data_IF_060815002973
#
_entry.id   IF_060815002973
#
_cell.length_a   1.000
_cell.length_b   1.000
_cell.length_c   1.000
_cell.angle_alpha   90.00
_cell.angle_beta   90.00
_cell.angle_gamma   90.00
#
_symmetry.space_group_name_H-M   'P 1'
#
loop_
_entity.id
_entity.type
_entity.pdbx_description
1 polymer ?
#
# COMPACT_ATOMS: atom_id res chain seq x y z
N UNK A 1 -16.47 -23.44 28.58
CA UNK A 1 -15.68 -22.36 27.99
C UNK A 1 -14.88 -23.16 26.91
N UNK A 2 -14.42 -22.36 25.20
CA UNK A 2 -13.53 -22.98 24.28
C UNK A 2 -12.26 -22.78 24.92
N UNK A 3 -11.89 -24.03 24.83
CA UNK A 3 -10.36 -24.65 25.38
C UNK A 3 -9.45 -23.85 23.93
N UNK A 4 -9.40 -24.20 23.04
CA UNK A 4 -8.79 -23.03 22.02
C UNK A 4 -8.89 -21.76 21.86
N UNK A 5 -9.99 -21.61 22.05
CA UNK A 5 -9.98 -19.63 21.91
C UNK A 5 -8.75 -19.16 23.61
N UNK A 6 -9.08 -19.64 24.42
CA UNK A 6 -8.56 -19.44 25.67
C UNK A 6 -7.12 -19.74 25.48
N UNK A 7 -6.41 -21.11 24.93
CA UNK A 7 -5.19 -21.65 24.81
C UNK A 7 -4.26 -20.17 23.48
N UNK A 8 -4.63 -20.21 22.73
CA UNK A 8 -4.49 -19.46 21.37
C UNK A 8 -4.73 -18.00 21.80
N UNK A 9 -5.67 -17.46 22.37
CA UNK A 9 -5.69 -16.06 22.62
C UNK A 9 -3.95 -15.39 23.99
N UNK A 10 -3.97 -16.50 25.40
CA UNK A 10 -3.22 -16.43 25.95
C UNK A 10 -1.85 -16.29 25.24
N UNK A 11 -1.62 -17.48 24.17
CA UNK A 11 -0.36 -17.17 23.19
C UNK A 11 0.44 -16.08 22.66
N UNK A 12 -0.90 -15.52 21.65
CA UNK A 12 -0.90 -14.08 20.84
C UNK A 12 -0.65 -13.08 21.92
N UNK A 13 -1.35 -12.48 23.30
CA UNK A 13 -0.97 -11.95 24.25
C UNK A 13 0.52 -11.93 24.60
N UNK A 14 1.04 -13.44 24.96
CA UNK A 14 2.03 -13.58 25.79
C UNK A 14 3.23 -13.07 24.57
N UNK A 15 3.37 -13.24 23.23
CA UNK A 15 4.32 -12.49 22.09
C UNK A 15 3.65 -11.19 21.75
N UNK A 16 2.66 -10.64 22.30
CA UNK A 16 2.69 -9.32 21.79
C UNK A 16 2.77 -8.47 22.83
N UNK A 17 3.27 -8.84 24.63
CA UNK A 17 3.55 -8.30 25.61
C UNK A 17 4.88 -8.58 25.64
N UNK A 18 5.76 -9.47 24.86
CA UNK A 18 7.07 -9.43 24.92
C UNK A 18 8.07 -8.70 24.06
N UNK A 19 8.45 -7.85 24.81
CA UNK A 19 9.62 -6.57 23.78
C UNK A 19 10.90 -7.20 23.27
N UNK A 20 11.62 -7.94 23.83
CA UNK A 20 12.39 -8.54 23.01
C UNK A 20 12.49 -9.34 21.67
N UNK A 21 12.98 -8.82 20.18
CA UNK A 21 12.34 -10.04 19.58
C UNK A 21 12.81 -11.71 19.39
N UNK A 22 14.41 -11.41 20.18
CA UNK A 22 14.78 -13.06 20.32
C UNK A 22 13.28 -13.72 21.18
N UNK A 23 12.74 -12.88 22.64
CA UNK A 23 12.01 -13.97 23.03
C UNK A 23 10.80 -13.89 22.20
N UNK A 24 10.68 -13.14 21.84
CA UNK A 24 9.05 -13.47 20.90
C UNK A 24 9.56 -15.06 19.91
N UNK A 25 10.66 -14.90 19.35
CA UNK A 25 11.23 -15.76 18.33
C UNK A 25 11.74 -16.95 19.24
N UNK A 26 11.70 -17.13 20.51
CA UNK A 26 12.11 -18.36 21.56
C UNK A 26 10.23 -18.57 21.73
N UNK A 27 9.22 -18.10 21.95
CA UNK A 27 8.09 -18.37 22.63
C UNK A 27 7.48 -18.96 20.95
N UNK A 28 7.54 -18.73 19.55
CA UNK A 28 7.41 -18.69 18.38
C UNK A 28 8.05 -20.67 18.04
N UNK A 29 9.09 -21.11 18.49
CA UNK A 29 9.71 -22.07 18.90
C UNK A 29 8.59 -23.23 19.73
N UNK A 30 8.82 -22.67 21.00
CA UNK A 30 7.76 -22.93 21.91
C UNK A 30 6.55 -23.74 21.16
N UNK A 31 5.52 -23.09 20.69
CA UNK A 31 4.69 -23.12 20.08
C UNK A 31 4.44 -23.53 18.71
N UNK A 32 5.65 -24.17 18.31
CA UNK A 32 5.92 -25.05 16.72
C UNK A 32 5.01 -26.18 16.58
N UNK A 33 4.61 -26.96 17.66
CA UNK A 33 4.01 -28.62 17.86
C UNK A 33 2.43 -27.85 17.71
N UNK A 34 1.86 -26.88 18.11
CA UNK A 34 0.00 -26.73 18.24
C UNK A 34 -0.20 -25.52 16.87
N UNK A 35 -1.37 -26.85 16.23
CA UNK A 35 -1.71 -27.08 15.25
C UNK A 35 -2.62 -25.26 14.98
N UNK A 36 -3.32 -25.28 16.26
CA UNK A 36 -4.30 -24.31 16.37
C UNK A 36 -3.86 -23.20 16.27
N UNK A 37 -2.69 -22.56 17.00
CA UNK A 37 -1.57 -21.21 17.08
C UNK A 37 -1.38 -21.54 15.59
N UNK A 38 -0.97 -22.05 15.11
CA UNK A 38 -0.10 -22.14 13.63
C UNK A 38 -1.38 -21.94 12.78
N UNK A 39 -2.39 -22.31 12.78
CA UNK A 39 -3.29 -22.04 12.16
C UNK A 39 -4.37 -20.60 11.82
N UNK A 40 -4.06 -20.34 13.01
CA UNK A 40 -4.44 -18.80 13.38
C UNK A 40 -4.00 -17.66 12.57
N UNK A 41 -2.32 -18.03 13.02
CA UNK A 41 -1.02 -17.44 12.88
C UNK A 41 -0.84 -16.92 11.27
N UNK A 42 -1.49 -18.53 10.30
CA UNK A 42 -1.78 -18.22 9.13
C UNK A 42 -2.72 -17.44 8.20
N UNK A 43 -4.00 -18.07 9.13
CA UNK A 43 -4.77 -17.44 8.94
C UNK A 43 -4.97 -15.53 8.82
N UNK A 44 -4.07 -14.57 9.87
CA UNK A 44 -4.10 -13.55 10.67
C UNK A 44 -3.04 -13.02 9.57
N UNK A 45 -2.28 -13.88 9.39
CA UNK A 45 -0.85 -13.11 8.25
C UNK A 45 -0.57 -13.37 7.42
N UNK A 46 -1.70 -14.09 6.38
CA UNK A 46 -1.76 -14.79 4.80
C UNK A 46 -2.14 -13.49 4.08
N UNK A 47 -1.32 -13.06 3.51
CA UNK A 47 -2.15 -11.60 2.34
C UNK A 47 -3.17 -12.00 1.50
N UNK A 48 -2.79 -13.38 1.16
CA UNK A 48 -4.44 -13.77 0.09
C UNK A 48 -5.39 -13.83 1.02
N UNK A 49 -5.97 -14.08 1.94
CA UNK A 49 -6.97 -14.50 2.84
C UNK A 49 -7.71 -12.76 3.37
N UNK A 50 -8.74 -12.65 2.74
CA UNK A 50 -9.08 -10.83 2.82
C UNK A 50 -10.36 -11.39 3.20
N UNK A 51 -11.18 -10.91 4.69
CA UNK A 51 -11.90 -10.86 5.22
C UNK A 51 -13.66 -10.12 4.68
N UNK A 52 -13.03 -8.88 3.84
CA UNK A 52 -13.68 -8.08 3.62
C UNK A 52 -14.83 -7.27 5.09
N UNK A 53 -14.40 -7.53 5.98
CA UNK A 53 -15.00 -7.36 7.50
C UNK A 53 -14.10 -6.25 8.05
N UNK A 54 -14.83 -5.24 8.03
CA UNK A 54 -13.99 -3.71 8.44
C UNK A 54 -14.53 -3.33 9.73
N UNK A 55 -13.64 -2.79 10.73
CA UNK A 55 -14.11 -2.16 12.17
C UNK A 55 -15.25 -1.21 11.99
N UNK A 56 -15.91 -0.91 11.08
CA UNK A 56 -16.71 0.00 11.34
C UNK A 56 -17.81 -0.73 10.90
N UNK A 57 -18.30 -1.61 9.94
CA UNK A 57 -19.10 -2.80 9.99
C UNK A 57 -19.37 -3.56 11.36
N UNK A 58 -18.27 -4.20 12.13
CA UNK A 58 -18.40 -4.98 13.22
C UNK A 58 -19.22 -3.58 14.48
N UNK A 59 -18.57 -2.14 14.31
CA UNK A 59 -18.93 -1.23 15.28
C UNK A 59 -20.70 -1.09 15.30
N UNK A 60 -21.18 -1.07 14.18
CA UNK A 60 -23.04 -0.74 14.02
C UNK A 60 -23.53 -1.98 14.88
N UNK A 61 -22.70 -3.15 15.12
CA UNK A 61 -23.38 -4.39 15.49
C UNK A 61 -23.43 -4.61 16.99
N UNK A 62 -22.69 -3.74 17.65
CA UNK A 62 -22.53 -3.38 19.10
C UNK A 62 -23.88 -2.81 20.02
N UNK A 63 -24.58 -2.90 19.29
CA UNK A 63 -26.01 -2.10 19.62
C UNK A 63 -26.65 -3.65 19.66
N UNK A 64 -27.54 -3.52 20.62
CA UNK A 64 -27.98 -4.70 21.26
C UNK A 64 -29.23 -4.91 20.01
N UNK A 65 -28.76 -6.55 19.74
CA UNK A 65 -30.22 -7.00 18.79
C UNK A 65 -31.48 -6.45 19.51
N UNK A 66 -32.43 -5.53 18.79
CA UNK A 66 -34.01 -5.68 19.24
C UNK A 66 -34.19 -7.35 19.05
N UNK A 67 -35.09 -7.78 20.38
CA UNK A 67 -35.03 -8.88 20.36
C UNK A 67 -36.72 -9.10 19.77
N UNK A 68 -37.00 -10.10 18.74
CA UNK A 68 -37.73 -10.57 17.98
C UNK A 68 -39.39 -10.47 18.42
N UNK A 69 -39.26 -9.79 19.86
CA UNK A 69 -40.72 -9.87 20.30
C UNK A 69 -40.53 -7.97 20.61
N UNK A 70 -39.58 -7.41 20.19
CA UNK A 70 -39.53 -5.75 20.02
C UNK A 70 -39.79 -5.56 18.60
N UNK A 71 -39.46 -6.39 17.60
CA UNK A 71 -39.53 -6.14 16.16
C UNK A 71 -41.12 -6.52 15.51
N UNK A 72 -41.85 -7.46 16.52
CA UNK A 72 -43.17 -7.61 16.56
C UNK A 72 -44.17 -6.93 17.22
N UNK A 73 -43.43 -5.65 18.34
CA UNK A 73 -44.54 -4.73 18.85
C UNK A 73 -44.18 -3.33 17.42
N UNK A 74 -42.90 -3.28 17.24
CA UNK A 74 -42.50 -2.25 16.24
C UNK A 74 -43.63 -2.30 15.10
N UNK A 75 -43.60 -3.22 14.30
CA UNK A 75 -44.38 -3.45 13.52
C UNK A 75 -46.17 -3.51 13.97
N UNK A 76 -46.35 -4.28 14.73
CA UNK A 76 -48.08 -3.39 15.29
C UNK A 76 -47.74 -2.00 15.53
N UNK A 77 -47.20 -1.47 16.13
CA UNK A 77 -47.27 0.22 16.38
C UNK A 77 -47.54 0.92 14.74
N UNK A 78 -46.45 0.07 13.88
CA UNK A 78 -46.80 1.04 12.52
C UNK A 78 -48.06 0.34 11.97
N UNK A 79 -48.30 -0.79 12.07
CA UNK A 79 -49.67 -0.80 11.19
C UNK A 79 -50.99 -0.52 11.63
N UNK A 80 -51.07 0.06 12.78
CA UNK A 80 -52.05 0.74 13.66
C UNK A 80 -51.93 2.19 12.72
N UNK A 81 -50.89 2.32 12.36
CA UNK A 81 -51.03 3.79 11.78
C UNK A 81 -51.44 4.15 10.38
N UNK A 82 -51.13 2.86 9.55
CA UNK A 82 -50.92 3.49 8.04
C UNK A 82 -51.84 2.14 6.94
N UNK A 83 -52.75 2.83 6.40
CA UNK A 83 -53.69 2.48 5.29
C UNK A 83 -53.25 1.81 4.19
N UNK A 84 -52.04 2.68 3.98
CA UNK A 84 -51.24 2.57 2.83
C UNK A 84 -50.14 1.81 2.80
N UNK A 85 -49.52 1.18 3.42
CA UNK A 85 -48.22 0.73 4.05
C UNK A 85 -48.19 -0.59 3.28
N UNK A 86 -48.98 -1.40 3.56
CA UNK A 86 -49.46 -3.20 3.46
C UNK A 86 -48.36 -3.75 2.83
N UNK A 87 -48.65 -3.37 1.21
CA UNK A 87 -47.76 -3.70 0.08
C UNK A 87 -46.44 -3.45 0.10
N UNK A 88 -45.88 -1.95 0.76
CA UNK A 88 -44.51 -2.16 1.21
C UNK A 88 -43.83 -2.89 2.58
N UNK A 89 -44.80 -2.90 3.41
CA UNK A 89 -44.14 -3.99 3.97
C UNK A 89 -43.99 -5.49 4.34
N UNK A 90 -45.41 -5.49 3.16
CA UNK A 90 -45.56 -7.24 2.32
C UNK A 90 -44.29 -7.73 1.04
N UNK A 91 -43.85 -6.57 0.61
CA UNK A 91 -42.28 -6.12 -0.25
C UNK A 91 -41.30 -6.27 0.95
N UNK A 92 -41.00 -5.84 1.83
CA UNK A 92 -39.89 -5.81 2.48
C UNK A 92 -39.84 -6.90 3.59
N UNK A 93 -40.76 -7.54 3.58
CA UNK A 93 -40.78 -8.43 4.40
C UNK A 93 -40.90 -10.14 3.62
N UNK A 94 -40.91 -10.04 2.25
CA UNK A 94 -40.58 -11.02 1.04
C UNK A 94 -39.08 -10.84 1.09
N UNK A 95 -38.47 -9.17 1.17
CA UNK A 95 -37.13 -9.37 0.59
C UNK A 95 -36.23 -9.39 1.54
N UNK A 96 -36.76 -9.44 2.98
CA UNK A 96 -35.59 -9.54 4.43
C UNK A 96 -35.61 -11.33 4.85
N UNK A 97 -36.83 -11.92 4.79
CA UNK A 97 -36.76 -13.30 4.88
C UNK A 97 -36.78 -14.54 4.05
N UNK A 98 -35.76 -14.59 3.05
CA UNK A 98 -34.88 -16.01 2.90
C UNK A 98 -33.99 -16.24 3.98
N UNK A 99 -34.31 -16.36 4.94
CA UNK A 99 -33.07 -16.69 6.37
C UNK A 99 -32.82 -18.47 5.35
N UNK A 100 -31.58 -18.21 4.90
CA UNK A 100 -30.66 -19.51 4.69
C UNK A 100 -30.42 -19.88 5.95
N UNK A 101 -30.66 -20.96 6.63
CA UNK A 101 -30.46 -21.80 7.60
C UNK A 101 -28.94 -20.99 8.64
N UNK A 102 -29.33 -20.28 9.54
CA UNK A 102 -28.29 -19.54 10.01
C UNK A 102 -27.23 -20.44 10.43
N UNK A 103 -26.29 -20.38 9.51
CA UNK A 103 -24.61 -21.43 10.19
C UNK A 103 -24.18 -20.70 11.10
N UNK A 104 -24.09 -21.15 12.83
CA UNK A 104 -23.59 -21.09 13.68
C UNK A 104 -22.38 -21.43 13.86
N UNK A 105 -21.36 -20.69 14.32
CA UNK A 105 -20.39 -21.42 14.89
C UNK A 105 -20.09 -21.40 16.24
N UNK A 106 -19.79 -22.88 16.35
CA UNK A 106 -19.63 -23.63 18.00
C UNK A 106 -18.23 -23.00 18.40
N UNK A 107 -17.11 -23.89 17.90
CA UNK A 107 -15.85 -23.15 18.58
C UNK A 107 -14.53 -22.45 17.76
N UNK A 108 -14.02 -22.11 18.01
CA UNK A 108 -13.15 -21.32 18.00
C UNK A 108 -12.05 -21.74 16.22
N UNK A 109 -12.47 -23.63 16.23
CA UNK A 109 -11.97 -23.79 15.20
C UNK A 109 -12.41 -22.91 13.57
N UNK A 110 -13.77 -23.79 14.07
CA UNK A 110 -14.83 -23.24 13.17
C UNK A 110 -15.18 -21.89 12.89
N UNK A 111 -14.67 -20.90 13.75
CA UNK A 111 -14.34 -19.45 13.50
C UNK A 111 -13.24 -19.29 12.66
N UNK A 112 -12.56 -19.60 12.51
CA UNK A 112 -10.59 -19.54 11.87
C UNK A 112 -11.31 -19.67 10.71
N UNK A 113 -11.74 -21.11 10.33
CA UNK A 113 -12.45 -21.61 9.28
C UNK A 113 -13.48 -21.27 8.45
N UNK A 114 -14.24 -20.51 8.86
CA UNK A 114 -15.25 -19.52 8.62
C UNK A 114 -14.49 -18.08 8.16
N UNK A 115 -13.68 -17.52 8.97
CA UNK A 115 -13.31 -16.40 8.75
C UNK A 115 -12.28 -16.77 7.13
N UNK A 116 -11.17 -17.74 7.07
CA UNK A 116 -9.80 -18.10 6.06
C UNK A 116 -11.35 -18.07 4.54
N UNK A 117 -12.18 -18.91 4.96
CA UNK A 117 -12.81 -19.34 3.73
C UNK A 117 -14.14 -18.71 3.28
N UNK A 118 -14.71 -17.98 3.93
CA UNK A 118 -16.24 -17.89 3.86
C UNK A 118 -16.72 -16.38 4.10
N UNK A 119 -15.36 -15.66 5.24
CA UNK A 119 -15.86 -14.33 5.02
C UNK A 119 -15.92 -13.50 3.48
N UNK A 120 -16.89 -12.59 3.63
CA UNK A 120 -16.96 -12.14 2.41
C UNK A 120 -17.03 -10.51 2.72
N UNK A 121 -16.92 -10.39 3.39
CA UNK A 121 -17.46 -9.07 4.60
C UNK A 121 -19.07 -8.12 4.09
N UNK A 122 -20.26 -9.00 3.42
CA UNK A 122 -21.72 -9.38 3.23
C UNK A 122 -22.13 -8.84 4.54
N UNK A 123 -23.36 -8.72 4.82
CA UNK A 123 -24.24 -8.29 6.35
C UNK A 123 -24.21 -9.47 6.68
N UNK A 124 -24.87 -11.13 5.91
CA UNK A 124 -24.91 -12.03 6.52
C UNK A 124 -23.52 -12.64 7.14
N UNK A 125 -22.96 -12.40 6.38
CA UNK A 125 -21.25 -12.75 7.13
C UNK A 125 -20.90 -12.31 8.40
N UNK A 126 -20.96 -10.76 8.24
CA UNK A 126 -20.93 -10.11 9.63
C UNK A 126 -21.65 -10.40 11.09
N UNK A 127 -22.75 -10.71 10.33
CA UNK A 127 -23.63 -11.07 12.21
C UNK A 127 -23.21 -12.80 12.46
N UNK A 128 -22.89 -13.37 11.31
CA UNK A 128 -22.44 -14.77 12.07
C UNK A 128 -21.12 -14.56 12.89
N UNK A 129 -20.30 -13.33 12.19
CA UNK A 129 -18.95 -13.21 12.85
C UNK A 129 -19.54 -12.86 14.48
N UNK A 130 -20.71 -11.99 14.39
CA UNK A 130 -20.63 -11.09 15.60
C UNK A 130 -21.42 -11.94 16.62
N UNK A 131 -22.34 -12.77 16.08
CA UNK A 131 -23.02 -13.54 16.84
C UNK A 131 -21.87 -14.97 17.51
N UNK A 132 -21.36 -15.32 17.41
CA UNK A 132 -20.22 -15.94 17.40
C UNK A 132 -19.34 -15.24 18.55
N UNK A 133 -18.79 -14.01 18.24
CA UNK A 133 -18.28 -13.02 19.36
C UNK A 133 -18.99 -12.60 20.43
N UNK A 134 -20.66 -12.47 20.39
CA UNK A 134 -20.94 -12.04 21.25
C UNK A 134 -21.53 -13.17 22.89
N UNK A 135 -21.49 -14.35 22.00
CA UNK A 135 -21.16 -16.17 22.96
C UNK A 135 -19.75 -16.03 23.38
N UNK A 136 -18.92 -14.92 23.17
CA UNK A 136 -17.58 -15.25 24.48
C UNK A 136 -17.30 -14.08 25.35
N UNK A 137 -16.58 -14.68 26.35
CA UNK A 137 -16.42 -13.75 27.73
C UNK A 137 -15.64 -12.57 27.00
N UNK A 138 -16.09 -11.09 27.80
CA UNK A 138 -15.92 -10.04 27.16
C UNK A 138 -14.20 -9.73 26.63
N UNK A 139 -13.16 -10.50 27.94
CA UNK A 139 -11.75 -10.29 27.45
C UNK A 139 -11.60 -10.99 26.28
N UNK A 140 -11.98 -11.58 25.24
CA UNK A 140 -11.38 -12.19 24.04
C UNK A 140 -12.36 -11.60 22.96
N UNK A 141 -13.81 -10.64 23.36
CA UNK A 141 -13.94 -9.74 22.24
C UNK A 141 -13.44 -9.42 21.19
N UNK A 142 -12.67 -8.33 21.92
CA UNK A 142 -11.58 -7.33 21.33
C UNK A 142 -10.90 -8.37 20.10
N UNK A 143 -10.17 -9.33 21.11
CA UNK A 143 -8.95 -10.39 19.91
C UNK A 143 -9.99 -10.70 18.58
N UNK A 144 -11.15 -10.91 19.02
CA UNK A 144 -12.05 -11.67 17.93
C UNK A 144 -12.32 -11.16 17.01
N UNK A 145 -12.79 -9.57 17.36
CA UNK A 145 -12.80 -8.22 16.29
C UNK A 145 -11.87 -7.84 15.36
N UNK A 146 -10.28 -8.06 16.32
CA UNK A 146 -8.96 -7.73 15.78
C UNK A 146 -8.73 -8.84 14.51
N UNK A 147 -8.71 -10.21 14.87
CA UNK A 147 -8.78 -11.18 14.13
C UNK A 147 -9.90 -11.39 12.80
N UNK A 148 -10.84 -10.94 13.28
CA UNK A 148 -11.80 -10.77 11.76
C UNK A 148 -11.61 -9.87 10.97
N UNK A 149 -10.85 -8.45 11.41
CA UNK A 149 -10.42 -7.23 10.96
C UNK A 149 -9.21 -7.53 10.18
N UNK A 150 -8.08 -8.69 10.56
CA UNK A 150 -6.66 -8.95 10.74
C UNK A 150 -6.13 -7.87 10.99
N UNK A 151 -6.30 -7.15 12.32
CA UNK A 151 -5.64 -5.92 12.27
C UNK A 151 -4.86 -6.23 13.61
N UNK A 152 -4.81 -7.50 13.92
CA UNK A 152 -4.01 -8.07 15.17
C UNK A 152 -2.82 -7.98 15.03
N UNK A 153 -1.80 -7.20 16.37
CA UNK A 153 -0.34 -6.71 15.49
C UNK A 153 0.10 -7.40 16.87
N UNK A 154 1.04 -8.70 16.62
CA UNK A 154 2.30 -9.03 17.22
C UNK A 154 3.60 -8.61 17.42
N UNK A 155 3.87 -7.58 16.38
CA UNK A 155 5.18 -6.91 16.36
C UNK A 155 6.21 -8.09 15.82
N UNK A 156 5.50 -8.87 15.04
CA UNK A 156 6.38 -9.86 13.80
C UNK A 156 6.11 -9.85 12.55
N UNK A 157 7.40 -9.93 12.01
CA UNK A 157 6.99 -10.07 10.44
C UNK A 157 6.67 -11.27 9.76
N UNK A 158 6.39 -11.68 8.64
CA UNK A 158 6.01 -12.72 7.89
C UNK A 158 7.57 -13.62 7.99
N UNK A 159 8.67 -12.58 7.12
CA UNK A 159 9.78 -13.18 7.73
C UNK A 159 10.84 -13.50 8.63
N UNK A 160 10.28 -12.84 9.86
CA UNK A 160 10.64 -13.90 11.23
C UNK A 160 9.91 -15.00 11.36
N UNK A 161 8.80 -15.32 10.97
CA UNK A 161 8.09 -16.61 11.23
C UNK A 161 8.39 -17.59 10.57
N UNK A 162 8.66 -16.88 8.83
CA UNK A 162 8.96 -18.51 7.99
C UNK A 162 10.62 -18.44 8.46
N UNK A 163 10.96 -17.94 9.06
CA UNK A 163 12.92 -18.71 8.93
C UNK A 163 12.71 -19.36 10.54
N UNK A 164 11.45 -19.15 10.82
CA UNK A 164 11.42 -20.30 12.27
C UNK A 164 10.38 -21.75 11.68
N UNK A 165 9.79 -21.27 11.19
CA UNK A 165 8.93 -22.36 10.95
C UNK A 165 8.95 -22.81 9.34
N UNK A 166 9.81 -22.36 8.73
CA UNK A 166 10.12 -22.80 7.37
C UNK A 166 9.80 -21.75 6.43
N UNK A 167 10.38 -21.41 5.18
CA UNK A 167 10.31 -20.63 3.79
C UNK A 167 9.18 -21.09 3.43
N UNK A 168 8.81 -19.63 3.28
CA UNK A 168 7.08 -20.20 2.83
C UNK A 168 5.81 -20.77 3.93
N UNK A 169 6.00 -21.18 4.91
CA UNK A 169 5.06 -20.87 6.26
C UNK A 169 3.75 -19.92 6.10
N UNK A 170 4.64 -18.59 5.88
CA UNK A 170 3.68 -17.45 5.58
C UNK A 170 3.18 -17.24 4.10
N UNK A 171 2.44 -16.86 3.46
CA UNK A 171 2.59 -16.76 1.91
C UNK A 171 3.53 -15.23 2.40
N UNK A 172 4.19 -14.86 1.35
CA UNK A 172 4.83 -13.52 0.87
C UNK A 172 3.88 -12.90 -0.09
N UNK A 173 3.57 -11.56 -0.11
CA UNK A 173 2.78 -10.88 -1.52
C UNK A 173 4.61 -10.30 -1.60
N UNK A 174 4.94 -10.71 -3.11
CA UNK A 174 6.14 -10.12 -3.23
C UNK A 174 5.88 -9.76 -4.80
N UNK A 175 6.51 -8.32 -5.24
CA UNK A 175 6.19 -8.14 -5.99
C UNK A 175 7.77 -7.36 -6.96
N UNK A 176 7.70 -7.14 -8.48
CA UNK A 176 9.06 -7.07 -8.99
C UNK A 176 9.36 -5.73 -8.67
N UNK A 177 10.78 -5.37 -8.33
CA UNK A 177 11.42 -4.17 -7.77
C UNK A 177 12.25 -3.95 -8.57
N UNK A 178 12.49 -2.68 -8.50
CA UNK A 178 13.71 -1.90 -10.35
C UNK A 178 14.99 -1.73 -8.87
N UNK A 179 15.70 -1.88 -9.76
CA UNK A 179 17.19 -1.31 -9.40
C UNK A 179 17.01 -0.21 -9.66
N UNK A 180 18.11 0.79 -9.97
CA UNK A 180 18.32 1.96 -10.33
C UNK A 180 19.17 1.71 -11.62
N UNK A 181 19.04 2.90 -12.94
CA UNK A 181 19.68 2.29 -14.11
C UNK A 181 21.04 2.90 -13.92
N UNK A 182 22.65 2.49 -14.18
CA UNK A 182 23.45 3.15 -13.40
C UNK A 182 24.07 3.69 -14.99
N UNK A 183 23.39 4.28 -16.02
CA UNK A 183 24.25 4.58 -17.47
C UNK A 183 25.03 3.31 -18.27
N UNK A 184 24.95 1.88 -18.01
CA UNK A 184 25.52 1.36 -18.87
C UNK A 184 24.80 1.05 -19.62
N UNK A 185 25.49 0.10 -21.14
CA UNK A 185 24.82 -0.71 -21.98
C UNK A 185 24.37 -1.27 -21.69
N UNK A 186 22.69 -1.67 -21.94
CA UNK A 186 22.08 -2.75 -22.03
C UNK A 186 22.04 -3.34 -23.58
N UNK A 187 22.59 -5.01 -22.76
CA UNK A 187 22.77 -5.64 -24.49
C UNK A 187 21.91 -6.67 -24.76
N UNK A 188 20.23 -5.85 -24.40
CA UNK A 188 19.09 -6.90 -24.71
C UNK A 188 18.03 -5.69 -25.40
N UNK A 189 17.19 -6.23 -25.88
CA UNK A 189 16.16 -5.71 -26.56
C UNK A 189 15.55 -5.13 -25.26
N UNK A 190 14.92 -3.98 -25.17
CA UNK A 190 14.41 -3.61 -23.83
C UNK A 190 13.02 -2.68 -24.23
N UNK A 191 12.16 -2.45 -23.43
CA UNK A 191 10.69 -1.72 -23.36
C UNK A 191 10.97 -0.07 -22.50
N UNK A 192 10.54 0.46 -23.15
CA UNK A 192 10.79 1.95 -22.08
C UNK A 192 9.26 2.27 -21.87
N UNK A 193 8.94 2.64 -20.78
CA UNK A 193 7.53 3.24 -20.00
C UNK A 193 7.66 4.57 -19.46
N UNK A 194 6.87 5.75 -19.14
CA UNK A 194 6.95 6.50 -18.05
C UNK A 194 6.79 6.18 -16.69
N UNK A 195 7.88 6.56 -15.83
CA UNK A 195 7.44 6.33 -14.74
C UNK A 195 6.80 7.20 -13.88
N UNK A 196 5.54 6.28 -13.56
CA UNK A 196 4.32 7.00 -13.21
C UNK A 196 4.51 7.69 -11.86
N UNK A 197 4.10 8.35 -11.46
CA UNK A 197 3.93 9.17 -9.58
C UNK A 197 2.46 8.88 -9.67
N UNK A 198 2.73 7.21 -8.82
CA UNK A 198 1.58 7.22 -8.00
C UNK A 198 1.15 6.38 -6.40
N UNK A 199 0.15 5.67 -6.89
CA UNK A 199 0.11 4.67 -5.62
C UNK A 199 0.20 3.22 -6.35
N UNK A 200 1.49 2.49 -6.30
CA UNK A 200 1.40 1.25 -6.73
C UNK A 200 0.15 0.40 -6.44
N UNK A 201 -0.93 -0.46 -7.27
CA UNK A 201 -1.72 -1.35 -6.90
C UNK A 201 -1.70 -2.52 -8.17
N UNK A 202 -1.82 -3.70 -7.19
CA UNK A 202 -2.14 -4.69 -7.64
C UNK A 202 -3.39 -5.74 -7.53
N UNK A 203 -3.73 -5.53 -8.77
CA UNK A 203 -5.18 -6.50 -8.33
C UNK A 203 -4.88 -8.13 -9.37
N UNK A 204 -5.71 -8.51 -8.37
CA UNK A 204 -5.92 -10.14 -8.44
C UNK A 204 -7.59 -10.31 -8.71
N UNK A 205 -7.37 -11.33 -10.05
CA UNK A 205 -8.52 -11.41 -10.06
C UNK A 205 -8.70 -12.76 -10.70
N UNK A 206 -9.35 -13.58 -9.25
CA UNK A 206 -9.91 -15.13 -9.27
C UNK A 206 -11.06 -15.27 -9.31
N UNK A 207 -11.75 -16.20 -9.98
CA UNK A 207 -13.05 -16.58 -10.13
C UNK A 207 -13.81 -15.84 -10.25
N UNK A 208 -13.54 -14.48 -11.43
CA UNK A 208 -14.22 -13.22 -11.49
C UNK A 208 -14.53 -11.87 -10.53
N UNK A 209 -13.83 -12.47 -9.21
CA UNK A 209 -13.38 -11.47 -8.02
C UNK A 209 -12.47 -10.82 -7.82
N UNK A 210 -12.73 -9.53 -8.47
CA UNK A 210 -10.74 -8.89 -8.09
C UNK A 210 -10.81 -8.14 -6.75
N UNK A 211 -9.22 -8.40 -5.91
CA UNK A 211 -9.11 -8.10 -5.24
C UNK A 211 -7.52 -6.97 -5.24
N UNK A 212 -7.60 -5.97 -4.15
CA UNK A 212 -6.90 -5.05 -4.47
C UNK A 212 -5.89 -4.99 -3.38
N UNK A 213 -4.49 -5.02 -3.41
CA UNK A 213 -3.75 -4.31 -2.75
C UNK A 213 -2.43 -3.68 -2.79
N UNK A 214 -1.80 -3.03 -1.79
CA UNK A 214 -0.81 -1.95 -2.03
C UNK A 214 0.76 -2.64 -2.20
N UNK A 215 1.18 -2.34 -2.95
CA UNK A 215 2.81 -2.94 -3.17
C UNK A 215 3.61 -4.26 -1.55
N UNK A 216 2.68 -3.62 -0.80
CA UNK A 216 3.40 -4.79 0.68
C UNK A 216 2.30 -5.94 0.75
N UNK A 217 1.27 -5.75 -0.11
CA UNK A 217 0.11 -6.89 -0.27
C UNK A 217 -0.66 -6.24 1.01
N UNK A 218 -1.19 -5.35 1.27
CA UNK A 218 -1.89 -4.55 2.49
C UNK A 218 -3.55 -4.89 1.42
N UNK A 219 -4.39 -5.14 1.59
CA UNK A 219 -5.43 -4.92 1.27
C UNK A 219 -6.68 -3.56 0.73
N UNK A 220 -6.43 -3.04 -0.59
CA UNK A 220 -7.23 -1.90 -0.74
C UNK A 220 -8.38 -2.01 -1.02
N UNK A 221 -9.55 -2.05 0.26
CA UNK A 221 -10.75 -2.49 -0.16
C UNK A 221 -11.89 -0.90 -0.67
N UNK A 222 -13.15 -1.33 -1.10
CA UNK A 222 -13.89 -0.09 -1.36
C UNK A 222 -13.91 0.88 -2.99
N UNK A 223 -12.62 -0.18 -3.70
CA UNK A 223 -12.55 0.28 -4.73
C UNK A 223 -13.74 0.19 -5.80
N UNK A 224 -14.71 0.27 -5.56
CA UNK A 224 -16.00 0.04 -6.51
C UNK A 224 -16.30 0.04 -7.69
N UNK A 225 -15.47 1.64 -8.44
CA UNK A 225 -15.52 1.56 -9.25
C UNK A 225 -14.57 0.70 -10.12
N UNK A 226 -13.15 0.48 -9.98
CA UNK A 226 -12.64 -0.38 -10.26
C UNK A 226 -12.68 -1.88 -9.84
N UNK A 227 -13.37 -2.45 -8.74
CA UNK A 227 -13.92 -3.56 -8.35
C UNK A 227 -15.13 -3.95 -9.93
N UNK A 228 -16.23 -3.32 -9.96
CA UNK A 228 -16.74 -3.81 -11.25
C UNK A 228 -16.47 -3.72 -12.95
N UNK A 229 -15.18 -3.06 -13.06
CA UNK A 229 -14.39 -2.99 -14.28
C UNK A 229 -13.82 -4.03 -14.48
N UNK A 230 -12.73 -4.25 -13.02
CA UNK A 230 -11.35 -5.55 -13.19
C UNK A 230 -12.41 -6.94 -13.30
N UNK A 231 -14.31 -6.90 -12.56
CA UNK A 231 -14.54 -8.32 -12.30
C UNK A 231 -14.82 -8.67 -14.38
N UNK A 232 -14.50 -8.30 -15.08
CA UNK A 232 -14.78 -8.54 -16.17
C UNK A 232 -13.48 -8.92 -16.97
N UNK A 233 -12.29 -8.83 -15.93
CA UNK A 233 -11.04 -9.43 -16.80
C UNK A 233 -10.64 -10.94 -16.64
N UNK A 234 -9.87 -11.49 -17.23
CA UNK A 234 -9.39 -13.26 -16.98
C UNK A 234 -9.00 -12.63 -15.76
N UNK A 235 -9.16 -14.12 -14.81
CA UNK A 235 -8.04 -14.58 -13.92
C UNK A 235 -6.63 -14.70 -13.80
N UNK A 236 -6.41 -13.85 -13.24
CA UNK A 236 -4.85 -13.11 -13.46
C UNK A 236 -4.50 -12.11 -12.31
N UNK A 237 -3.13 -11.91 -12.73
CA UNK A 237 -2.36 -11.15 -11.51
C UNK A 237 -2.20 -9.33 -12.51
N UNK A 238 -2.98 -8.21 -12.31
CA UNK A 238 -2.28 -7.15 -12.86
C UNK A 238 -1.84 -6.66 -11.67
N UNK A 239 -0.59 -5.84 -12.58
CA UNK A 239 0.45 -4.94 -11.69
C UNK A 239 0.51 -3.63 -12.30
N UNK A 240 0.05 -2.92 -11.49
CA UNK A 240 -0.03 -1.54 -12.49
C UNK A 240 0.23 -0.11 -10.97
N UNK A 241 -0.11 1.02 -11.31
CA UNK A 241 -0.43 2.32 -10.77
C UNK A 241 -1.93 3.07 -10.41
N UNK A 242 -2.18 3.30 -9.49
CA UNK A 242 -3.32 3.79 -9.31
C UNK A 242 -3.19 5.37 -9.62
N UNK A 243 -3.61 5.94 -10.04
CA UNK A 243 -3.34 7.53 -10.44
C UNK A 243 -4.88 7.85 -9.69
N UNK A 244 -5.17 9.25 -9.17
CA UNK A 244 -6.45 10.05 -9.56
C UNK A 244 -6.54 10.19 -11.17
N UNK A 245 -7.81 10.54 -11.79
CA UNK A 245 -9.07 10.97 -12.34
C UNK A 245 -8.88 12.66 -12.40
N UNK A 246 -8.68 13.09 -13.61
CA UNK A 246 -8.80 14.90 -13.35
C UNK A 246 -7.92 15.31 -14.21
N UNK A 247 -7.97 17.06 -13.99
CA UNK A 247 -6.76 17.48 -14.93
C UNK A 247 -5.86 18.00 -13.53
N UNK A 248 -4.66 17.73 -14.27
CA UNK A 248 -3.68 18.08 -12.99
C UNK A 248 -3.17 18.85 -13.61
N UNK A 249 -2.50 20.35 -12.75
CA UNK A 249 -0.94 21.19 -13.35
C UNK A 249 0.08 20.10 -13.53
N UNK A 250 0.57 19.36 -12.77
CA UNK A 250 1.97 18.39 -12.94
C UNK A 250 1.46 17.28 -11.97
N UNK A 251 2.30 16.15 -12.05
CA UNK A 251 2.21 14.38 -11.54
C UNK A 251 2.41 14.72 -10.35
N UNK A 252 3.09 15.80 -9.69
CA UNK A 252 2.79 15.89 -8.18
C UNK A 252 1.67 16.31 -7.71
N UNK A 253 0.75 17.09 -8.00
CA UNK A 253 -0.32 17.17 -8.24
C UNK A 253 -1.14 16.26 -7.66
N UNK A 254 -1.48 15.79 -9.36
CA UNK A 254 -2.09 14.21 -9.35
C UNK A 254 -1.61 13.29 -8.37
N UNK A 255 0.04 12.93 -7.98
CA UNK A 255 0.16 12.34 -6.84
C UNK A 255 -0.51 12.44 -5.58
N UNK A 256 -0.46 13.66 -4.92
CA UNK A 256 -0.84 14.70 -3.48
C UNK A 256 -2.75 13.93 -3.58
N UNK A 257 -3.01 14.15 -4.65
CA UNK A 257 -4.38 13.61 -4.94
C UNK A 257 -4.49 12.28 -4.69
N UNK A 258 -3.56 11.41 -5.43
CA UNK A 258 -3.86 10.45 -5.48
C UNK A 258 -3.94 9.64 -4.29
N UNK A 259 -2.94 10.03 -3.51
CA UNK A 259 -2.67 9.35 -2.12
C UNK A 259 -3.67 9.58 -1.17
N UNK A 260 -4.35 11.18 -1.29
CA UNK A 260 -5.33 11.63 -0.56
C UNK A 260 -6.38 10.57 -0.80
N UNK A 261 -7.06 10.00 -1.70
CA UNK A 261 -8.20 9.41 -1.95
C UNK A 261 -7.67 7.58 -2.05
N UNK A 262 -6.63 7.15 -2.22
CA UNK A 262 -6.28 6.13 -1.71
C UNK A 262 -6.21 6.08 -0.48
N UNK A 263 -6.28 6.89 0.69
CA UNK A 263 -6.47 6.51 2.32
C UNK A 263 -7.79 6.91 2.56
N UNK A 264 -8.38 7.39 1.84
CA UNK A 264 -10.04 7.47 2.38
C UNK A 264 -10.75 6.21 3.06
N UNK A 265 -11.08 6.31 4.33
CA UNK A 265 -12.23 5.00 4.48
C UNK A 265 -13.22 5.67 3.82
N UNK A 266 -13.54 3.57 3.51
CA UNK A 266 -14.88 3.44 3.23
C UNK A 266 -14.38 3.77 1.59
N UNK A 267 -15.48 4.45 0.83
CA UNK A 267 -15.66 3.90 -0.85
C UNK A 267 -14.70 4.94 -1.08
N UNK A 268 -13.47 4.56 -1.94
CA UNK A 268 -13.10 5.06 -3.14
C UNK A 268 -13.01 5.72 -4.24
N UNK A 269 -13.61 6.37 -4.55
CA UNK A 269 -13.72 7.26 -6.04
C UNK A 269 -12.37 8.02 -6.61
N UNK A 270 -12.84 7.59 -8.29
CA UNK A 270 -11.99 9.08 -9.01
C UNK A 270 -10.57 8.29 -8.94
N UNK A 271 -10.33 7.31 -9.04
CA UNK A 271 -8.98 6.71 -9.04
C UNK A 271 -9.00 6.02 -10.65
N UNK A 272 -8.23 5.77 -11.40
CA UNK A 272 -7.89 4.78 -12.64
C UNK A 272 -6.64 3.98 -11.86
N UNK A 273 -6.65 2.84 -13.14
CA UNK A 273 -5.68 1.59 -12.63
C UNK A 273 -4.92 1.37 -14.17
N UNK A 274 -3.51 2.30 -14.15
CA UNK A 274 -2.63 2.28 -15.32
C UNK A 274 -1.53 1.21 -15.31
N UNK A 275 -2.28 -0.22 -15.56
CA UNK A 275 -1.74 -1.59 -16.14
C UNK A 275 -0.25 -1.46 -16.35
N UNK A 276 0.54 -2.01 -15.74
CA UNK A 276 1.85 -1.86 -17.23
C UNK A 276 2.82 -3.72 -16.90
N UNK A 277 2.16 -4.47 -16.33
CA UNK A 277 2.35 -6.07 -16.23
C UNK A 277 1.18 -6.47 -16.06
N UNK A 278 1.17 -8.43 -16.48
CA UNK A 278 0.51 -9.01 -16.03
C UNK A 278 1.24 -10.23 -15.55
N UNK A 279 0.38 -10.94 -14.91
CA UNK A 279 1.19 -12.25 -14.38
C UNK A 279 -0.17 -13.23 -14.18
N UNK A 280 0.40 -15.09 -15.09
CA UNK A 280 -0.86 -15.62 -14.10
C UNK A 280 -0.85 -15.87 -12.79
N UNK A 281 -2.50 -15.89 -12.76
CA UNK A 281 -2.02 -16.53 -11.07
C UNK A 281 -1.82 -17.96 -10.66
N UNK A 282 -1.63 -19.00 -11.43
CA UNK A 282 -0.81 -19.61 -10.93
C UNK A 282 0.38 -19.44 -10.67
N UNK A 283 1.56 -19.02 -11.89
CA UNK A 283 2.59 -18.41 -11.58
C UNK A 283 2.79 -17.40 -10.46
N UNK A 284 1.81 -16.57 -10.48
CA UNK A 284 1.70 -15.36 -8.98
C UNK A 284 2.10 -16.40 -7.84
N UNK A 285 1.30 -17.18 -7.58
CA UNK A 285 1.20 -17.96 -6.36
C UNK A 285 1.77 -18.78 -5.91
N UNK A 286 2.80 -19.51 -6.93
CA UNK A 286 3.93 -20.13 -6.83
C UNK A 286 5.36 -19.55 -6.80
N UNK A 287 4.77 -18.13 -6.73
CA UNK A 287 6.53 -16.90 -6.96
C UNK A 287 7.25 -17.67 -8.45
N UNK A 288 6.71 -17.95 -9.17
CA UNK A 288 7.88 -18.11 -10.37
C UNK A 288 7.01 -17.59 -11.67
N UNK A 289 7.67 -17.21 -12.34
CA UNK A 289 7.14 -16.39 -14.32
C UNK A 289 8.28 -16.78 -15.01
N UNK A 290 7.62 -17.19 -15.41
CA UNK A 290 8.26 -18.20 -16.87
C UNK A 290 7.68 -17.17 -18.11
N UNK A 291 7.05 -16.67 -18.31
CA UNK A 291 6.32 -15.74 -19.35
C UNK A 291 7.91 -14.69 -20.07
N UNK A 292 8.17 -14.01 -21.00
CA UNK A 292 8.97 -12.82 -21.14
C UNK A 292 7.90 -11.63 -21.19
N UNK A 293 8.67 -10.46 -20.88
CA UNK A 293 7.99 -9.61 -20.39
C UNK A 293 7.17 -8.85 -21.26
N UNK A 294 7.82 -9.21 -22.84
CA UNK A 294 7.07 -8.55 -23.92
C UNK A 294 5.85 -9.46 -24.22
N UNK A 295 5.98 -10.38 -24.27
CA UNK A 295 4.58 -11.47 -24.40
C UNK A 295 3.75 -11.25 -23.61
N UNK A 296 4.17 -10.77 -21.97
CA UNK A 296 2.84 -10.26 -20.94
C UNK A 296 2.70 -9.27 -20.92
N UNK A 297 3.36 -8.45 -21.43
CA UNK A 297 2.80 -6.64 -22.09
C UNK A 297 1.95 -6.48 -22.95
N UNK A 298 2.40 -7.30 -24.18
CA UNK A 298 1.32 -7.63 -25.68
C UNK A 298 -0.23 -8.54 -25.18
N UNK A 299 0.02 -9.49 -24.13
CA UNK A 299 -1.13 -9.71 -23.26
C UNK A 299 -2.95 -9.14 -22.74
N UNK A 300 -1.34 -8.02 -21.89
CA UNK A 300 -1.99 -7.02 -21.45
C UNK A 300 -2.72 -6.41 -21.86
N UNK A 301 -1.86 -5.52 -23.15
CA UNK A 301 -2.67 -4.69 -23.62
C UNK A 301 -3.96 -5.24 -24.29
N UNK A 302 -3.83 -6.83 -25.02
CA UNK A 302 -4.96 -7.19 -25.78
C UNK A 302 -6.28 -7.35 -24.35
N UNK A 303 -6.04 -7.48 -23.57
CA UNK A 303 -6.73 -7.47 -22.54
C UNK A 303 -7.62 -6.13 -22.07
N UNK A 304 -6.54 -5.32 -22.16
CA UNK A 304 -7.88 -3.37 -21.88
C UNK A 304 -8.40 -3.08 -22.81
N UNK A 305 -7.77 -3.98 -24.33
CA UNK A 305 -8.22 -3.11 -25.41
C UNK A 305 -9.95 -4.22 -25.60
N UNK A 306 -9.87 -5.19 -25.06
CA UNK A 306 -10.91 -6.27 -24.56
C UNK A 306 -11.91 -5.50 -23.71
N UNK A 307 -11.35 -5.28 -22.60
CA UNK A 307 -12.27 -5.46 -21.59
C UNK A 307 -12.13 -3.93 -20.49
N UNK A 308 -11.07 -3.35 -21.11
CA UNK A 308 -11.05 -1.53 -20.51
C UNK A 308 -12.02 -0.71 -20.27
N UNK A 309 -12.62 0.05 -19.65
CA UNK A 309 -13.41 1.19 -19.71
C UNK A 309 -12.95 2.39 -19.64
N UNK A 310 -13.62 2.80 -18.16
CA UNK A 310 -13.14 4.18 -17.90
C UNK A 310 -11.99 4.32 -17.10
N UNK A 311 -11.76 3.68 -16.15
CA UNK A 311 -10.84 3.24 -14.85
C UNK A 311 -9.42 2.25 -15.35
N UNK A 312 -9.81 1.39 -16.06
CA UNK A 312 -8.39 0.61 -16.69
C UNK A 312 -7.85 0.90 -17.89
N UNK A 313 -6.72 1.20 -17.81
CA UNK A 313 -5.48 1.94 -18.96
C UNK A 313 -4.25 0.80 -19.08
N UNK A 314 -3.96 0.63 -20.72
CA UNK A 314 -2.90 0.19 -20.64
C UNK A 314 -1.38 0.95 -20.53
N UNK A 315 -0.68 0.98 -19.63
CA UNK A 315 0.48 1.70 -20.08
C UNK A 315 1.48 1.60 -21.63
N UNK A 316 1.27 2.49 -22.25
CA UNK A 316 1.67 2.52 -23.39
C UNK A 316 3.05 2.50 -23.49
N UNK A 317 4.41 1.62 -24.06
CA UNK A 317 5.56 2.24 -24.25
C UNK A 317 5.92 3.31 -24.96
N UNK A 318 7.30 3.89 -24.59
CA UNK A 318 7.97 5.08 -25.14
C UNK A 318 8.68 4.77 -26.28
N UNK A 319 9.36 3.43 -26.22
CA UNK A 319 10.48 3.03 -27.01
C UNK A 319 10.72 1.51 -26.77
N UNK A 320 10.68 0.42 -27.83
CA UNK A 320 10.75 -0.75 -27.85
C UNK A 320 12.05 -0.83 -28.59
N UNK A 321 13.32 -1.28 -28.14
CA UNK A 321 14.16 -1.41 -29.04
C UNK A 321 15.40 -1.74 -27.99
N UNK A 322 16.85 -1.62 -28.83
CA UNK A 322 18.40 -1.90 -28.69
C UNK A 322 19.37 -0.38 -28.08
N UNK A 323 18.59 0.53 -28.61
CA UNK A 323 19.15 1.68 -28.17
C UNK A 323 19.42 2.47 -27.54
N UNK A 324 20.40 2.33 -26.44
CA UNK A 324 20.20 3.39 -25.04
C UNK A 324 20.85 4.44 -25.78
N UNK A 325 21.22 5.08 -26.34
CA UNK A 325 21.46 6.79 -26.46
C UNK A 325 20.38 7.11 -26.73
N UNK A 326 18.59 6.48 -26.46
CA UNK A 326 17.50 7.31 -26.21
C UNK A 326 16.71 7.24 -24.47
N UNK A 327 17.58 6.73 -23.85
CA UNK A 327 17.46 6.40 -22.60
C UNK A 327 17.31 7.90 -21.78
N UNK A 328 18.76 8.64 -21.65
CA UNK A 328 18.88 9.82 -21.56
C UNK A 328 17.95 11.08 -22.09
N UNK A 329 17.88 11.28 -23.66
CA UNK A 329 16.66 12.39 -23.81
C UNK A 329 15.47 11.79 -23.33
N UNK A 330 14.69 10.80 -23.40
CA UNK A 330 13.18 10.47 -23.35
C UNK A 330 13.08 10.63 -21.52
N UNK A 331 14.10 10.36 -20.85
CA UNK A 331 14.49 11.12 -19.45
C UNK A 331 13.90 12.31 -19.37
N UNK A 332 15.09 13.04 -19.70
CA UNK A 332 15.19 14.40 -19.58
C UNK A 332 13.95 15.21 -20.11
N UNK A 333 12.96 14.45 -21.29
CA UNK A 333 11.97 14.82 -21.76
C UNK A 333 10.90 14.77 -20.91
N UNK A 334 10.25 13.83 -20.28
CA UNK A 334 9.51 13.42 -19.06
C UNK A 334 9.93 14.43 -17.61
N UNK A 335 11.19 14.17 -17.84
CA UNK A 335 11.42 15.10 -16.01
C UNK A 335 11.32 16.89 -16.60
N UNK A 336 11.25 17.06 -17.98
CA UNK A 336 10.81 18.78 -17.90
C UNK A 336 9.27 18.87 -17.89
N UNK A 337 8.58 17.69 -18.55
CA UNK A 337 7.00 17.77 -18.25
C UNK A 337 6.11 17.19 -16.89
N UNK A 338 7.72 17.40 -15.86
CA UNK A 338 7.22 17.78 -14.55
C UNK A 338 7.00 15.56 -13.98
N UNK A 339 7.63 14.55 -15.44
CA UNK A 339 7.38 13.16 -15.05
C UNK A 339 8.36 12.48 -14.08
N UNK A 340 7.88 11.29 -13.26
CA UNK A 340 9.00 10.99 -12.28
C UNK A 340 10.44 10.44 -13.21
N UNK A 341 10.51 9.91 -14.44
CA UNK A 341 11.74 9.49 -15.38
C UNK A 341 10.86 8.30 -15.88
N UNK A 342 12.11 7.09 -16.12
CA UNK A 342 11.81 6.26 -17.29
C UNK A 342 11.32 4.78 -16.22
N UNK A 343 10.82 4.06 -16.53
CA UNK A 343 10.99 2.74 -16.47
C UNK A 343 11.82 2.11 -17.63
N UNK A 344 12.59 0.95 -17.48
CA UNK A 344 13.44 0.48 -18.75
C UNK A 344 13.03 -1.25 -18.05
N UNK A 345 12.40 -1.88 -19.18
CA UNK A 345 12.10 -3.44 -18.87
C UNK A 345 13.04 -3.87 -19.78
N UNK A 346 13.47 -5.35 -19.52
CA UNK A 346 14.35 -5.73 -20.20
C UNK A 346 13.16 -6.65 -21.26
N UNK A 347 13.16 -7.28 -22.39
CA UNK A 347 11.94 -7.62 -23.30
C UNK A 347 11.61 -9.15 -23.28
N UNK A 348 13.25 -9.41 -22.64
CA UNK A 348 13.20 -11.44 -22.08
C UNK A 348 13.12 -11.41 -20.76
N UNK A 349 12.77 -10.63 -19.98
CA UNK A 349 13.23 -10.53 -18.44
C UNK A 349 11.71 -11.15 -17.99
N UNK A 350 11.74 -12.21 -17.07
CA UNK A 350 10.72 -12.90 -16.50
C UNK A 350 10.53 -11.76 -15.30
N UNK A 351 9.40 -11.59 -14.66
CA UNK A 351 8.39 -11.39 -13.54
C UNK A 351 9.56 -11.68 -12.43
N UNK A 352 9.89 -11.31 -11.53
CA UNK A 352 11.08 -11.82 -10.24
C UNK A 352 10.35 -11.12 -8.84
N UNK A 353 10.01 -11.81 -8.20
CA UNK A 353 9.04 -11.69 -6.98
C UNK A 353 9.88 -11.22 -5.70
N UNK A 354 10.86 -10.14 -6.49
CA UNK A 354 11.82 -9.35 -5.47
C UNK A 354 12.49 -8.22 -6.31
N UNK A 355 13.31 -7.45 -5.85
CA UNK A 355 14.46 -6.37 -6.53
C UNK A 355 15.41 -7.43 -7.54
N UNK A 356 15.26 -6.56 -8.88
CA UNK A 356 15.92 -7.13 -10.30
C UNK A 356 16.43 -6.16 -10.83
N UNK A 357 17.36 -6.48 -11.89
CA UNK A 357 17.37 -6.02 -13.26
C UNK A 357 17.13 -6.19 -13.99
N UNK A 358 16.01 -6.98 -14.05
CA UNK A 358 15.29 -7.49 -14.97
C UNK A 358 14.07 -6.21 -15.18
N UNK A 359 14.08 -4.92 -14.61
CA UNK A 359 13.66 -3.78 -14.47
C UNK A 359 14.18 -2.88 -14.06
N UNK A 360 14.62 -1.56 -14.71
CA UNK A 360 15.06 -0.38 -13.77
C UNK A 360 14.43 0.75 -13.74
N UNK A 361 15.17 1.58 -13.24
CA UNK A 361 14.13 2.94 -13.19
C UNK A 361 15.37 4.04 -13.23
N UNK A 362 15.19 4.64 -14.47
CA UNK A 362 16.13 6.09 -14.32
C UNK A 362 15.30 7.24 -14.31
N UNK A 363 15.84 8.50 -13.30
CA UNK A 363 15.43 9.14 -12.60
C UNK A 363 16.79 10.56 -12.87
N UNK A 364 16.22 11.71 -13.05
CA UNK A 364 17.30 13.16 -13.45
C UNK A 364 17.37 13.35 -12.06
N UNK A 365 18.60 13.52 -11.68
CA UNK A 365 18.60 14.45 -10.09
C UNK A 365 19.63 15.36 -10.78
N UNK A 366 19.37 16.66 -10.45
CA UNK A 366 20.27 18.08 -10.17
C UNK A 366 20.76 18.07 -9.20
N UNK A 367 21.68 18.30 -9.19
CA UNK A 367 22.96 18.83 -7.98
C UNK A 367 22.66 20.34 -7.82
N UNK A 368 22.87 20.81 -6.69
CA UNK A 368 23.03 22.08 -6.46
C UNK A 368 23.29 22.16 -5.58
N UNK A 369 24.60 23.42 -5.00
CA UNK A 369 24.66 24.00 -3.89
C UNK A 369 23.55 25.23 -2.94
N UNK A 370 23.38 24.81 -1.87
CA UNK A 370 22.64 25.48 -1.40
C UNK A 370 23.13 26.51 0.27
N UNK A 371 23.27 27.27 0.72
CA UNK A 371 23.26 27.62 2.03
C UNK A 371 22.63 27.75 3.22
N UNK A 372 22.75 26.36 4.22
CA UNK A 372 22.26 26.74 5.53
C UNK A 372 21.67 27.98 6.03
N UNK A 373 20.57 28.13 6.79
CA UNK A 373 20.36 29.43 7.06
C UNK A 373 20.07 28.49 9.37
N UNK A 374 19.53 27.13 8.74
CA UNK A 374 19.40 26.87 10.62
C UNK A 374 19.33 25.30 10.27
N UNK A 375 19.07 24.63 11.34
CA UNK A 375 18.78 23.59 12.29
C UNK A 375 17.86 23.00 12.86
N UNK A 376 16.57 22.16 12.20
CA UNK A 376 15.42 21.56 12.67
C UNK A 376 15.70 20.83 13.65
N UNK A 377 15.47 20.51 15.18
CA UNK A 377 15.44 19.26 15.52
C UNK A 377 14.11 18.40 15.01
N UNK A 378 14.91 17.21 15.21
CA UNK A 378 13.79 16.10 14.07
C UNK A 378 12.62 15.71 16.07
N UNK A 379 11.57 14.79 14.63
CA UNK A 379 10.35 14.58 15.39
C UNK A 379 10.94 12.54 15.97
N UNK A 380 10.09 12.59 17.15
CA UNK A 380 9.85 11.17 17.20
C UNK A 380 11.13 10.61 17.51
N UNK A 381 11.60 9.43 16.55
CA UNK A 381 13.23 8.70 17.46
C UNK A 381 14.05 9.58 16.58
N UNK A 382 14.07 10.66 16.33
CA UNK A 382 15.15 11.99 15.85
C UNK A 382 15.24 13.12 16.71
N UNK A 383 14.09 12.62 18.08
CA UNK A 383 14.38 14.01 19.04
C UNK A 383 15.18 13.95 19.65
N UNK A 384 15.83 15.39 19.70
CA UNK A 384 17.96 15.66 20.17
C UNK A 384 18.47 15.20 19.50
N UNK A 385 18.25 15.50 17.95
CA UNK A 385 19.06 15.26 17.02
C UNK A 385 18.71 16.23 15.49
N UNK A 386 19.43 15.98 14.69
CA UNK A 386 19.26 16.63 13.52
C UNK A 386 18.31 16.48 12.61
N UNK A 387 16.57 16.94 12.87
CA UNK A 387 15.63 16.47 11.47
C UNK A 387 15.92 16.91 10.39
N UNK A 388 16.09 18.21 10.20
CA UNK A 388 16.53 18.66 8.67
C UNK A 388 17.18 20.12 8.93
N UNK A 389 17.95 20.35 7.44
CA UNK A 389 18.26 21.83 7.32
C UNK A 389 17.11 23.01 6.93
N UNK A 390 17.45 23.97 7.21
CA UNK A 390 16.53 25.03 6.10
C UNK A 390 18.04 26.14 5.74
N UNK A 391 17.59 25.85 4.61
CA UNK A 391 18.76 25.81 2.87
C UNK A 391 17.54 27.12 2.64
N UNK A 392 18.58 28.67 2.37
CA UNK A 392 18.39 29.17 1.30
C UNK A 392 19.33 29.05 -0.24
N UNK A 393 18.82 29.47 -1.50
CA UNK A 393 19.32 29.79 -2.59
C UNK A 393 19.04 30.67 -3.65
N UNK A 394 19.62 31.28 -4.67
CA UNK A 394 19.20 31.74 -5.36
C UNK A 394 19.17 31.61 -6.60
N UNK A 395 17.70 32.11 -7.68
CA UNK A 395 17.25 31.55 -8.83
C UNK A 395 17.09 33.07 -9.36
N UNK A 396 17.56 33.26 -10.81
CA UNK A 396 17.30 34.54 -11.23
C UNK A 396 17.36 35.98 -10.33
N UNK A 397 18.29 35.90 -9.69
CA UNK A 397 18.64 36.89 -8.48
C UNK A 397 17.50 36.50 -7.29
N UNK A 398 16.39 36.33 -7.13
CA UNK A 398 15.99 35.84 -6.48
C UNK A 398 15.84 34.57 -5.54
N UNK A 399 15.73 34.93 -4.15
CA UNK A 399 16.08 34.17 -2.78
C UNK A 399 14.82 33.04 -2.03
N UNK A 400 15.10 31.99 -2.41
CA UNK A 400 14.20 30.75 -1.89
C UNK A 400 14.51 30.29 -0.70
N UNK A 401 13.93 29.12 -0.45
CA UNK A 401 14.02 28.44 0.87
C UNK A 401 13.45 27.05 0.69
N UNK A 402 14.27 25.76 1.13
CA UNK A 402 13.66 24.35 1.29
C UNK A 402 14.23 23.89 2.44
N UNK A 403 13.98 22.25 2.95
CA UNK A 403 14.28 21.65 4.01
C UNK A 403 14.82 20.51 3.41
N UNK A 404 16.33 19.97 3.98
CA UNK A 404 16.80 19.27 3.40
C UNK A 404 16.86 18.12 4.92
N UNK A 405 16.31 17.30 4.85
CA UNK A 405 15.91 16.53 5.77
C UNK A 405 16.65 15.17 5.64
N UNK A 406 17.04 14.26 4.44
CA UNK A 406 17.67 13.26 4.00
C UNK A 406 18.73 13.35 3.47
N UNK A 407 19.90 12.31 3.50
CA UNK A 407 21.23 12.64 3.01
C UNK A 407 22.15 12.11 4.47
N UNK A 408 21.40 12.02 5.97
CA UNK A 408 22.63 12.04 6.87
C UNK A 408 22.43 10.28 7.48
N UNK A 409 23.21 10.14 7.99
CA UNK A 409 23.74 9.28 8.94
C UNK A 409 23.03 9.78 10.23
N UNK A 410 22.61 8.63 11.18
CA UNK A 410 22.39 8.83 12.48
C UNK A 410 23.73 9.55 13.40
N UNK A 411 24.96 8.99 13.00
CA UNK A 411 26.42 9.63 12.80
C UNK A 411 26.19 11.09 12.78
N UNK A 412 25.56 11.36 11.55
CA UNK A 412 26.08 13.15 10.78
C UNK A 412 24.86 13.91 11.58
N UNK A 413 23.59 13.19 11.95
CA UNK A 413 22.84 13.65 12.74
C UNK A 413 22.69 14.03 13.75
N UNK A 414 23.63 13.50 15.16
CA UNK A 414 24.17 13.85 16.14
C UNK A 414 24.86 14.76 16.24
N UNK A 415 26.34 14.52 15.11
CA UNK A 415 27.05 15.27 15.03
C UNK A 415 27.27 16.70 14.67
N UNK A 416 26.13 17.11 13.53
CA UNK A 416 25.68 18.32 13.25
C UNK A 416 24.79 18.95 14.49
N UNK A 417 24.23 17.97 14.96
CA UNK A 417 23.00 18.87 16.17
C UNK A 417 23.68 19.48 17.14
N UNK A 418 25.52 18.20 18.01
CA UNK A 418 25.85 19.17 18.78
C UNK A 418 27.14 20.11 18.84
N UNK A 419 27.65 20.09 16.82
CA UNK A 419 28.21 21.04 16.61
C UNK A 419 28.26 21.90 15.43
N UNK A 420 26.70 22.92 15.96
CA UNK A 420 26.09 23.34 14.50
C UNK A 420 26.82 24.59 13.92
N UNK A 421 28.08 25.07 14.21
CA UNK A 421 28.69 25.86 13.69
C UNK A 421 29.27 25.19 12.04
N UNK A 422 29.55 23.56 12.64
CA UNK A 422 30.31 23.04 11.82
C UNK A 422 29.71 23.54 10.44
N UNK A 423 28.28 23.52 10.19
CA UNK A 423 27.24 23.44 9.70
C UNK A 423 26.95 25.00 8.95
N UNK A 424 26.49 24.72 9.99
CA UNK A 424 25.43 26.29 9.78
C UNK A 424 26.38 27.64 9.18
N UNK A 425 25.22 28.66 8.19
CA UNK A 425 26.04 29.06 7.48
C UNK A 425 27.24 28.85 6.45
N UNK A 426 27.33 27.77 6.08
CA UNK A 426 28.21 26.48 4.63
C UNK A 426 27.16 26.70 4.14
N UNK A 427 27.82 26.60 3.07
CA UNK A 427 26.94 26.28 1.41
C UNK A 427 27.56 24.18 1.88
N UNK A 428 26.47 24.26 1.03
CA UNK A 428 26.27 22.46 1.39
C UNK A 428 25.91 21.77 0.05
N UNK A 429 26.18 20.69 -0.85
CA UNK A 429 25.66 19.84 -2.08
C UNK A 429 24.23 19.32 -1.56
N UNK A 430 23.69 19.42 -2.35
CA UNK A 430 22.34 18.81 -2.35
C UNK A 430 21.75 17.86 -3.82
N UNK A 431 21.74 17.01 -3.41
CA UNK A 431 20.93 16.36 -4.56
C UNK A 431 19.29 16.40 -4.92
N UNK A 432 18.45 17.21 -5.93
CA UNK A 432 17.45 17.81 -5.85
C UNK A 432 16.28 16.62 -7.41
N UNK A 433 15.30 16.35 -7.08
CA UNK A 433 14.65 15.91 -7.98
C UNK A 433 14.36 17.07 -9.16
N UNK A 434 13.64 18.37 -8.32
CA UNK A 434 13.62 19.73 -9.34
C UNK A 434 12.96 20.71 -8.51
N UNK A 435 13.36 21.85 -8.89
CA UNK A 435 12.82 23.29 -8.47
C UNK A 435 11.70 23.32 -8.45
N UNK A 436 10.34 23.02 -7.29
CA UNK A 436 8.56 23.11 -7.55
C UNK A 436 8.36 24.45 -7.83
N UNK A 437 7.64 24.18 -8.85
CA UNK A 437 6.71 25.79 -9.22
C UNK A 437 6.05 26.45 -7.83
N UNK A 438 6.23 28.33 -7.91
CA UNK A 438 5.88 28.92 -6.17
C UNK A 438 4.44 28.41 -6.24
N UNK A 439 4.54 28.38 -4.62
CA UNK A 439 3.65 28.06 -3.30
C UNK A 439 3.09 29.27 -3.37
N UNK A 440 1.51 29.57 -3.04
CA UNK A 440 0.93 31.03 -1.84
C UNK A 440 1.92 32.04 -1.97
N UNK A 441 3.18 31.65 -1.62
CA UNK A 441 3.90 33.05 -0.58
C UNK A 441 4.91 32.97 -1.54
N UNK A 442 4.96 32.74 -2.81
CA UNK A 442 5.91 32.84 -3.70
C UNK A 442 7.21 32.14 -3.78
N UNK A 443 7.36 31.12 -2.62
CA UNK A 443 8.41 30.28 -2.21
C UNK A 443 8.59 29.30 -3.56
N UNK A 444 10.26 28.75 -3.64
CA UNK A 444 10.29 28.05 -4.86
C UNK A 444 11.12 26.69 -3.94
N UNK A 445 10.52 25.62 -3.75
CA UNK A 445 11.24 24.66 -2.61
C UNK A 445 11.51 23.50 -3.24
N UNK A 446 12.83 22.74 -3.27
CA UNK A 446 13.32 21.88 -3.88
C UNK A 446 12.46 20.28 -3.76
N UNK A 447 12.15 19.67 -4.51
CA UNK A 447 11.42 18.07 -4.44
C UNK A 447 12.96 17.60 -3.90
N UNK A 448 12.59 16.68 -3.09
CA UNK A 448 13.09 15.25 -2.58
C UNK A 448 14.80 15.78 -2.13
N UNK A 449 15.44 16.92 -1.55
CA UNK A 449 16.51 17.55 -1.31
C UNK A 449 17.22 16.43 -0.66
N UNK A 450 18.59 16.25 -1.04
CA UNK A 450 19.35 14.99 -0.26
C UNK A 450 20.51 15.42 0.00
N UNK A 451 21.42 15.75 1.31
CA UNK A 451 22.11 16.12 1.55
C UNK A 451 23.52 15.36 0.69
N UNK A 452 24.47 15.37 0.08
CA UNK A 452 25.41 14.47 -0.21
C UNK A 452 26.81 14.33 0.11
N UNK A 453 26.54 14.76 1.77
CA UNK A 453 27.80 14.91 2.59
C UNK A 453 28.85 15.26 2.48
N UNK A 454 28.89 16.58 1.83
CA UNK A 454 29.87 17.79 1.08
C UNK A 454 29.80 18.90 1.23
N UNK A 455 30.69 19.37 2.09
CA UNK A 455 30.08 21.02 2.54
C UNK A 455 31.11 22.21 1.76
N UNK A 456 30.92 22.59 0.89
CA UNK A 456 31.58 23.92 -0.55
C UNK A 456 32.36 24.96 0.94
N UNK A 457 33.89 24.52 1.06
CA UNK A 457 34.59 25.74 1.71
C UNK A 457 34.83 26.38 0.58
N UNK A 458 35.06 26.49 0.04
CA UNK A 458 35.52 27.06 -1.18
C UNK A 458 34.47 28.29 -2.03
N UNK A 459 32.93 28.19 -0.92
CA UNK A 459 31.82 29.02 -1.11
C UNK A 459 31.52 29.52 -0.06
N UNK A 460 31.09 31.18 0.17
CA UNK A 460 30.65 31.27 1.33
C UNK A 460 29.52 32.40 1.38
N UNK A 461 28.80 32.67 0.27
CA UNK A 461 27.73 33.71 0.11
C UNK A 461 26.74 32.94 -0.35
N UNK A 462 25.72 33.53 -0.62
CA UNK A 462 24.48 33.52 -1.02
C UNK A 462 24.37 33.69 -2.61
N UNK A 463 25.46 34.20 -3.35
CA UNK A 463 25.57 34.59 -4.40
C UNK A 463 26.61 33.29 -4.72
N UNK A 464 26.91 32.53 -4.07
CA UNK A 464 28.08 31.40 -4.66
C UNK A 464 26.86 30.38 -4.45
N UNK A 465 25.54 30.22 -4.39
CA UNK A 465 24.71 29.34 -4.41
C UNK A 465 23.99 29.10 -6.37
N UNK A 466 24.06 27.59 -6.28
CA UNK A 466 23.67 27.22 -7.93
C UNK A 466 22.35 26.34 -7.63
N UNK A 467 21.40 26.29 -8.48
CA UNK A 467 20.25 25.63 -8.05
C UNK A 467 19.84 26.12 -9.51
N UNK A 468 19.21 24.54 -10.68
CA UNK A 468 19.02 25.07 -12.05
C UNK A 468 17.29 24.47 -11.74
#
# INVERSE_FOLDING_TARGET
>A
MDCYLKDVFDKFEQIKNTSARLGKESLLRQYENDEMFKTTLKFLLNPYIVTNVGAAKLKKFSSPSMEIDDFKECIEFLTDKADDYEDFLKELASKSYKMSPSMELNDFKEYIEFLSNKADGKQSTVNIIMDYINKQDDIYKDFLKELATKSYKMGLSSKTINKIYGDGFIPEFNVMLAHPYDEKDLRCRFIVTPKLNGCRLICVVENGEPLFFTRQGKPMEDMIQLEREMSRYEDGVYDGEALATGDYVDSDAQYKETIKRSRIKGVKTGLKFVMYDFIELDEFKRGVSTIPCEERKEHLKELVENYGMSYSEYLNPLYIGHDCSILRPLCERLTLNGEEGIMINKADGKYQFKRTNEILKYKLFHEGDVLVTDIIEGDGKLKGTLGALKVIYMIDGKTYTSKVGSGFTDKDRNYYWNNKDEILNKIIVVKYKVVLTPSDDGNRGLLFPVYQGIIRDDKTSLSDTNVE
#
